data_IF_428131292971
#
_entry.id   IF_428131292971
#
_cell.length_a   1.000
_cell.length_b   1.000
_cell.length_c   1.000
_cell.angle_alpha   90.00
_cell.angle_beta   90.00
_cell.angle_gamma   90.00
#
_symmetry.space_group_name_H-M   'P 1'
#
loop_
_entity.id
_entity.type
_entity.pdbx_description
1 polymer ?
#
# COMPACT_ATOMS: atom_id res chain seq x y z
N UNK A 1 13.36 10.48 -19.02
CA UNK A 1 14.15 9.61 -18.80
C UNK A 1 15.59 10.03 -19.10
N UNK A 2 16.48 10.61 -18.77
CA UNK A 2 18.06 10.45 -19.14
C UNK A 2 18.78 9.62 -18.49
N UNK A 3 18.38 8.72 -19.79
CA UNK A 3 19.29 7.37 -19.63
C UNK A 3 20.76 7.70 -19.84
N UNK A 4 21.99 7.64 -18.72
CA UNK A 4 23.29 7.80 -19.58
C UNK A 4 23.81 6.88 -19.49
N UNK A 5 24.16 6.92 -20.95
CA UNK A 5 24.72 5.50 -21.86
C UNK A 5 26.22 5.24 -21.84
N UNK A 6 26.50 3.76 -20.87
CA UNK A 6 27.14 3.85 -20.60
C UNK A 6 27.56 2.84 -19.05
N UNK A 7 27.01 3.28 -18.49
CA UNK A 7 26.84 2.25 -16.64
C UNK A 7 26.18 1.25 -16.62
N UNK A 8 26.49 -0.27 -16.92
CA UNK A 8 25.83 -1.46 -16.60
C UNK A 8 25.50 -1.33 -15.48
N UNK A 9 24.25 -1.14 -15.17
CA UNK A 9 23.32 -1.09 -13.93
C UNK A 9 23.45 -2.93 -13.45
N UNK A 10 24.51 -3.39 -12.51
CA UNK A 10 24.76 -4.46 -12.21
C UNK A 10 23.63 -4.34 -11.44
N UNK A 11 22.71 -5.45 -11.47
CA UNK A 11 21.45 -5.42 -10.53
C UNK A 11 22.11 -5.99 -9.51
N UNK A 12 22.87 -5.18 -8.28
CA UNK A 12 23.24 -6.19 -6.82
C UNK A 12 22.14 -7.20 -6.13
N UNK A 13 21.80 -8.44 -6.31
CA UNK A 13 20.94 -8.59 -5.57
C UNK A 13 20.82 -8.07 -4.07
N UNK A 14 19.85 -7.56 -4.15
CA UNK A 14 19.66 -6.68 -2.86
C UNK A 14 19.21 -7.67 -1.73
N UNK A 15 20.39 -8.17 -0.83
CA UNK A 15 19.93 -8.93 0.27
C UNK A 15 19.54 -8.14 1.46
N UNK A 16 18.79 -9.28 2.58
CA UNK A 16 17.92 -8.45 3.62
C UNK A 16 18.61 -7.55 4.42
N UNK A 17 20.13 -7.64 4.78
CA UNK A 17 20.68 -6.67 5.64
C UNK A 17 20.91 -5.33 4.64
N UNK A 18 21.25 -5.20 3.29
CA UNK A 18 20.97 -4.21 3.03
C UNK A 18 19.72 -3.49 2.35
N UNK A 19 18.81 -4.18 2.00
CA UNK A 19 17.30 -3.63 2.49
C UNK A 19 16.72 -3.31 3.53
N UNK A 20 17.08 -3.76 4.94
CA UNK A 20 17.08 -3.43 6.02
C UNK A 20 17.86 -2.32 6.37
N UNK A 21 19.09 -2.16 5.61
CA UNK A 21 19.66 -0.75 5.66
C UNK A 21 19.19 0.15 5.57
N UNK A 22 18.75 -0.01 3.88
CA UNK A 22 18.27 1.35 2.85
C UNK A 22 16.93 1.71 3.47
N UNK A 23 15.85 0.88 3.86
CA UNK A 23 14.70 0.94 4.39
C UNK A 23 14.69 1.89 5.95
N UNK A 24 15.47 1.70 6.54
CA UNK A 24 16.03 2.17 8.55
C UNK A 24 16.31 3.81 8.30
N UNK A 25 16.42 4.27 6.82
CA UNK A 25 16.52 5.28 6.58
C UNK A 25 15.05 6.34 6.46
N UNK A 26 14.42 5.75 6.36
CA UNK A 26 12.70 6.09 6.38
C UNK A 26 12.41 6.25 7.79
N UNK A 27 13.07 5.66 8.60
CA UNK A 27 12.22 5.93 10.37
C UNK A 27 13.18 6.96 11.04
N UNK A 28 12.30 6.85 12.08
CA UNK A 28 12.52 7.67 13.32
C UNK A 28 13.84 7.15 13.56
N UNK A 29 15.35 7.73 14.00
CA UNK A 29 16.24 7.41 14.52
C UNK A 29 16.57 7.12 15.66
N UNK A 30 15.79 7.80 16.44
CA UNK A 30 15.57 7.32 17.87
C UNK A 30 14.67 6.65 18.12
N UNK A 31 13.73 6.45 17.83
CA UNK A 31 12.49 5.67 18.07
C UNK A 31 12.28 4.36 17.43
N UNK A 32 11.64 4.17 15.92
CA UNK A 32 11.38 3.02 15.45
C UNK A 32 12.49 2.11 15.10
N UNK A 33 14.09 3.19 14.49
CA UNK A 33 14.50 2.55 13.97
C UNK A 33 15.69 1.29 14.70
N UNK A 34 15.39 1.68 16.26
CA UNK A 34 15.97 0.99 17.44
C UNK A 34 15.60 -0.60 17.67
N UNK A 35 14.14 -0.04 16.84
CA UNK A 35 13.23 -1.08 17.05
C UNK A 35 13.40 -2.51 15.89
N UNK A 36 14.56 -2.04 15.22
CA UNK A 36 14.70 -3.22 13.85
C UNK A 36 13.00 -3.35 13.46
N UNK A 37 11.60 -2.61 13.50
CA UNK A 37 10.54 -2.93 13.16
C UNK A 37 10.19 -2.69 11.17
N UNK A 38 9.78 -3.68 10.72
CA UNK A 38 9.71 -3.36 9.64
C UNK A 38 8.65 -2.29 9.22
N UNK A 39 8.12 -2.33 8.13
CA UNK A 39 6.96 -1.21 7.98
C UNK A 39 5.68 -1.49 8.43
N UNK A 40 5.70 -2.84 7.86
CA UNK A 40 4.41 -3.39 8.54
C UNK A 40 4.11 -3.45 9.94
N UNK A 41 5.22 -3.38 10.83
CA UNK A 41 4.49 -3.29 11.99
C UNK A 41 4.21 -1.64 12.76
N UNK A 42 4.52 -0.65 11.83
CA UNK A 42 3.94 0.90 12.08
C UNK A 42 2.90 0.81 11.75
N UNK A 43 2.21 -0.26 10.35
CA UNK A 43 0.62 0.03 10.11
C UNK A 43 -0.19 -0.51 11.08
N UNK A 44 0.80 -1.48 11.84
CA UNK A 44 -0.27 -2.19 12.92
C UNK A 44 -0.70 -1.76 13.63
N UNK A 45 0.69 -0.79 14.54
CA UNK A 45 0.43 0.08 15.77
C UNK A 45 -0.64 1.25 15.16
N UNK A 46 -1.13 1.52 13.65
CA UNK A 46 -1.62 2.29 13.37
C UNK A 46 -3.11 2.16 13.21
N UNK A 47 -3.09 0.44 13.08
CA UNK A 47 -4.41 -0.12 13.22
C UNK A 47 -4.66 -0.19 14.72
N UNK A 48 -3.98 -0.76 15.64
CA UNK A 48 -4.29 -0.41 16.67
C UNK A 48 -4.75 0.98 17.46
N UNK A 49 -4.15 2.23 17.32
CA UNK A 49 -4.61 3.38 17.31
C UNK A 49 -5.73 3.65 17.04
N UNK A 50 -6.55 3.44 15.60
CA UNK A 50 -7.23 3.69 14.78
C UNK A 50 -8.57 2.60 15.69
N UNK A 51 -8.12 1.58 16.31
CA UNK A 51 -9.73 0.88 16.77
C UNK A 51 -9.71 1.23 18.58
N UNK A 52 -8.70 1.84 18.42
CA UNK A 52 -9.05 2.61 20.04
C UNK A 52 -9.43 3.88 20.12
N UNK A 53 -9.06 4.52 18.97
CA UNK A 53 -9.95 5.99 18.51
C UNK A 53 -11.36 5.93 18.30
N UNK A 54 -11.74 5.01 17.65
CA UNK A 54 -12.99 4.44 17.60
C UNK A 54 -13.98 3.82 18.18
N UNK A 55 -12.97 2.99 19.02
CA UNK A 55 -14.10 2.44 20.23
C UNK A 55 -14.20 0.55 19.48
N UNK A 56 -13.39 0.34 18.43
CA UNK A 56 -13.83 -1.05 18.08
C UNK A 56 -13.60 -1.72 18.28
N UNK A 57 -13.84 -3.38 18.33
CA UNK A 57 -13.92 -4.79 18.99
C UNK A 57 -12.45 -4.97 17.63
N UNK A 58 -11.60 -5.81 18.52
CA UNK A 58 -10.65 -6.04 17.51
C UNK A 58 -11.30 -6.97 16.29
N UNK A 59 -12.49 -7.72 16.57
CA UNK A 59 -13.00 -8.45 15.96
C UNK A 59 -13.56 -7.54 14.69
N UNK A 60 -14.27 -6.44 15.06
CA UNK A 60 -14.71 -5.34 13.79
C UNK A 60 -13.66 -5.05 12.72
N UNK A 61 -12.30 -4.84 13.59
CA UNK A 61 -11.05 -4.10 13.03
C UNK A 61 -10.52 -5.18 12.05
N UNK A 62 -11.01 -6.46 12.39
CA UNK A 62 -10.00 -7.57 11.44
C UNK A 62 -11.23 -7.74 10.48
N UNK A 63 -12.20 -7.77 10.86
CA UNK A 63 -13.13 -7.75 10.07
C UNK A 63 -13.06 -6.89 8.79
N UNK A 64 -13.14 -5.89 9.49
CA UNK A 64 -12.95 -4.30 8.24
C UNK A 64 -11.07 -4.59 7.72
N UNK A 65 -10.03 -4.85 7.88
CA UNK A 65 -8.96 -5.00 7.29
C UNK A 65 -9.01 -6.23 6.35
N UNK A 66 -9.68 -7.16 6.46
CA UNK A 66 -9.69 -8.63 5.78
C UNK A 66 -11.03 -8.05 4.63
N UNK A 67 -11.98 -7.64 4.41
CA UNK A 67 -13.04 -6.96 3.53
C UNK A 67 -11.86 -5.69 2.66
N UNK A 68 -11.12 -5.13 3.35
CA UNK A 68 -10.35 -4.08 2.65
C UNK A 68 -9.83 -4.85 1.70
N UNK A 69 -8.80 -5.83 2.17
CA UNK A 69 -7.70 -6.91 1.21
C UNK A 69 -8.69 -7.80 -0.01
N UNK A 70 -10.42 -8.15 0.53
CA UNK A 70 -10.99 -8.80 -0.43
C UNK A 70 -11.47 -7.92 -1.51
N UNK A 71 -11.30 -6.68 -0.96
CA UNK A 71 -12.15 -5.45 -2.43
C UNK A 71 -11.01 -5.02 -2.89
N UNK A 72 -9.79 -4.61 -2.45
CA UNK A 72 -8.77 -4.65 -3.49
C UNK A 72 -8.63 -5.27 -4.14
N UNK A 73 -8.47 -6.86 -3.99
CA UNK A 73 -8.15 -7.97 -4.36
C UNK A 73 -9.16 -8.29 -5.64
N UNK A 74 -10.41 -7.64 -5.29
CA UNK A 74 -11.15 -7.84 -6.58
C UNK A 74 -11.09 -6.83 -7.55
N UNK A 75 -10.80 -5.74 -7.47
CA UNK A 75 -10.42 -4.44 -8.20
C UNK A 75 -9.24 -4.67 -8.77
N UNK A 76 -8.22 -5.37 -8.77
CA UNK A 76 -6.83 -5.81 -8.79
C UNK A 76 -7.35 -6.84 -10.02
N UNK A 77 -8.29 -7.53 -10.03
CA UNK A 77 -8.53 -8.68 -11.36
C UNK A 77 -8.82 -8.33 -11.94
N UNK A 78 -9.60 -7.32 -12.37
CA UNK A 78 -9.81 -6.52 -13.11
C UNK A 78 -8.83 -5.76 -14.05
N UNK A 79 -8.08 -4.99 -13.30
CA UNK A 79 -6.68 -4.14 -13.67
C UNK A 79 -6.01 -5.37 -14.72
N UNK A 80 -5.68 -5.45 -15.90
CA UNK A 80 -5.02 -5.98 -17.00
C UNK A 80 -3.31 -5.84 -16.45
N UNK A 81 -2.87 -4.96 -15.21
CA UNK A 81 -1.49 -4.47 -14.84
C UNK A 81 -1.19 -4.63 -13.55
N UNK A 82 -2.23 -5.31 -12.94
CA UNK A 82 -2.18 -6.10 -11.85
C UNK A 82 -1.10 -7.45 -11.81
N UNK A 83 -0.44 -7.63 -10.75
CA UNK A 83 0.71 -8.47 -10.69
C UNK A 83 0.00 -9.74 -10.02
N UNK A 84 -0.66 -9.46 -9.09
CA UNK A 84 -1.98 -11.03 -8.58
C UNK A 84 -3.00 -10.05 -8.81
N UNK A 85 -3.95 -10.81 -9.86
CA UNK A 85 -5.44 -11.24 -10.20
C UNK A 85 -5.79 -11.88 -10.06
N UNK A 86 -5.93 -12.89 -9.24
CA UNK A 86 -6.57 -13.51 -8.80
C UNK A 86 -7.66 -12.88 -7.61
N UNK A 87 -9.09 -13.34 -7.61
CA UNK A 87 -9.29 -13.15 -6.47
C UNK A 87 -9.11 -13.81 -5.03
N UNK A 88 -9.54 -13.51 -3.76
CA UNK A 88 -9.81 -14.30 -2.63
C UNK A 88 -10.66 -15.50 -2.71
N UNK A 89 -11.92 -15.36 -3.27
CA UNK A 89 -12.83 -16.09 -3.72
C UNK A 89 -12.30 -17.21 -3.97
N UNK A 90 -11.86 -16.46 -5.19
CA UNK A 90 -11.07 -17.94 -6.57
C UNK A 90 -9.86 -18.92 -5.60
N UNK A 91 -9.08 -18.21 -4.47
CA UNK A 91 -7.96 -19.00 -3.75
C UNK A 91 -8.89 -19.63 -2.53
N UNK A 92 -9.97 -19.15 -2.23
CA UNK A 92 -10.49 -19.76 -1.08
C UNK A 92 -11.20 -20.64 -1.60
N UNK A 93 -12.10 -21.08 -2.68
CA UNK A 93 -12.65 -22.46 -3.02
C UNK A 93 -11.28 -23.06 -3.59
N UNK A 94 -10.48 -22.84 -4.26
CA UNK A 94 -8.96 -23.51 -3.98
C UNK A 94 -8.71 -24.23 -2.85
N UNK A 95 -8.73 -23.73 -2.01
CA UNK A 95 -7.83 -24.38 -0.45
C UNK A 95 -9.01 -25.43 -0.05
N UNK A 96 -10.41 -24.89 -0.64
CA UNK A 96 -11.82 -25.80 0.12
C UNK A 96 -12.34 -25.19 1.16
N UNK A 97 -12.14 -23.74 1.07
CA UNK A 97 -13.12 -22.63 2.25
C UNK A 97 -14.37 -22.72 0.88
N UNK A 98 -15.56 -22.32 2.23
CA UNK A 98 -16.55 -21.99 1.19
C UNK A 98 -16.71 -20.39 1.44
N UNK A 99 -16.19 -19.96 2.79
CA UNK A 99 -16.46 -18.34 2.64
C UNK A 99 -14.80 -18.35 2.72
N UNK A 100 -15.04 -17.03 1.95
CA UNK A 100 -13.35 -16.06 2.05
C UNK A 100 -13.40 -15.74 3.22
N UNK A 101 -14.03 -15.14 4.15
CA UNK A 101 -13.44 -14.62 5.60
C UNK A 101 -12.92 -16.29 6.57
N UNK A 102 -13.32 -16.96 5.84
CA UNK A 102 -12.69 -18.17 6.70
C UNK A 102 -11.39 -18.59 6.52
N UNK A 103 -11.44 -18.41 5.00
CA UNK A 103 -10.24 -18.57 4.42
C UNK A 103 -9.34 -17.14 5.09
N UNK A 104 -9.81 -15.80 4.91
CA UNK A 104 -9.09 -14.76 5.30
C UNK A 104 -8.10 -15.29 7.04
N UNK A 105 -8.91 -15.72 7.71
CA UNK A 105 -8.18 -15.86 8.98
C UNK A 105 -7.84 -17.22 8.88
N UNK A 106 -7.92 -17.93 8.26
CA UNK A 106 -6.71 -19.27 8.17
C UNK A 106 -5.15 -19.04 8.33
N UNK A 107 -4.63 -20.15 8.57
CA UNK A 107 -3.25 -20.13 8.10
C UNK A 107 -2.74 -19.98 7.25
N UNK A 108 -3.24 -20.01 5.99
CA UNK A 108 -2.91 -19.83 4.87
C UNK A 108 -2.99 -18.22 4.83
N UNK A 109 -3.31 -17.71 5.54
CA UNK A 109 -3.37 -15.92 5.12
C UNK A 109 -2.67 -15.51 6.58
N UNK A 110 -1.36 -15.92 7.27
CA UNK A 110 -0.73 -15.60 8.27
C UNK A 110 -0.63 -14.30 8.78
N UNK A 111 -0.93 -14.44 10.30
CA UNK A 111 -0.88 -12.69 11.25
C UNK A 111 0.60 -12.47 10.42
N UNK A 112 0.93 -11.34 10.75
CA UNK A 112 1.85 -10.24 10.62
C UNK A 112 2.09 -9.44 12.09
N UNK A 113 1.32 -9.41 12.35
CA UNK A 113 1.30 -8.24 13.62
C UNK A 113 0.14 -8.50 14.45
N UNK A 114 -0.35 -7.66 15.04
CA UNK A 114 -1.43 -7.98 15.98
C UNK A 114 -2.96 -7.72 15.13
N UNK A 115 -3.24 -7.09 14.05
CA UNK A 115 -4.13 -7.17 13.18
C UNK A 115 -4.01 -7.64 11.63
N UNK A 116 -2.53 -6.91 11.71
CA UNK A 116 -1.85 -7.67 10.27
C UNK A 116 -2.07 -8.71 9.50
N UNK A 117 -2.73 -9.34 8.60
CA UNK A 117 -2.26 -10.24 7.57
C UNK A 117 -1.70 -10.38 6.25
N UNK A 118 -0.61 -11.40 6.10
CA UNK A 118 0.44 -11.34 4.53
C UNK A 118 -0.51 -11.24 4.03
N UNK A 119 -1.78 -11.28 3.56
CA UNK A 119 -2.97 -10.75 2.65
C UNK A 119 -2.64 -8.89 2.95
N UNK A 120 -2.51 -8.40 3.66
CA UNK A 120 -2.94 -6.51 3.90
C UNK A 120 -1.22 -5.94 3.90
N UNK A 121 0.12 -7.12 3.01
CA UNK A 121 1.27 -6.83 2.44
C UNK A 121 1.40 -7.03 1.10
N UNK A 122 1.99 -5.89 0.78
CA UNK A 122 2.24 -5.68 -0.57
C UNK A 122 3.35 -6.48 -1.69
N UNK A 123 2.85 -7.15 -2.22
CA UNK A 123 3.71 -7.76 -3.23
C UNK A 123 4.71 -6.71 -3.89
N UNK A 124 6.16 -7.09 -3.38
CA UNK A 124 7.41 -6.28 -3.96
C UNK A 124 7.70 -6.53 -5.42
N UNK A 125 7.26 -5.48 -6.28
CA UNK A 125 7.44 -5.43 -7.80
C UNK A 125 8.10 -4.26 -8.28
N UNK A 126 8.34 -4.34 -9.59
CA UNK A 126 8.52 -3.39 -9.93
C UNK A 126 7.97 -2.26 -10.85
N UNK A 127 7.47 -0.87 -11.22
CA UNK A 127 6.52 -0.63 -11.79
C UNK A 127 6.98 0.95 -12.20
N UNK A 128 6.25 1.65 -13.37
CA UNK A 128 6.49 3.18 -13.64
C UNK A 128 5.14 3.12 -13.99
N UNK A 129 4.83 4.86 -13.52
CA UNK A 129 3.75 5.23 -13.71
C UNK A 129 3.94 6.94 -14.73
N UNK A 130 3.19 7.76 -16.06
CA UNK A 130 3.62 8.68 -16.61
C UNK A 130 2.58 9.18 -16.12
N UNK A 131 2.20 10.78 -15.88
CA UNK A 131 1.09 11.45 -15.72
C UNK A 131 1.61 12.65 -16.42
N UNK A 132 0.69 13.35 -17.68
CA UNK A 132 1.06 14.89 -18.03
C UNK A 132 -0.03 15.69 -17.40
N UNK A 133 0.68 16.46 -16.44
CA UNK A 133 -0.22 17.42 -16.28
C UNK A 133 0.03 18.88 -17.00
N UNK A 134 -1.20 19.40 -17.21
CA UNK A 134 -0.88 20.59 -18.42
C UNK A 134 -2.16 21.90 -17.74
N UNK A 135 -1.95 22.87 -17.97
CA UNK A 135 -3.06 24.09 -17.84
C UNK A 135 -4.76 23.28 -18.51
N UNK A 136 -5.55 23.42 -18.03
CA UNK A 136 -6.98 23.55 -18.88
C UNK A 136 -6.71 23.17 -20.24
N UNK A 137 -6.65 24.80 -20.59
CA UNK A 137 -6.69 25.56 -22.09
C UNK A 137 -5.60 24.83 -22.84
N UNK A 138 -4.65 23.45 -22.33
CA UNK A 138 -4.17 22.72 -23.11
C UNK A 138 -4.47 21.17 -23.81
N UNK A 139 -5.32 21.08 -22.93
CA UNK A 139 -5.65 19.87 -22.75
C UNK A 139 -6.31 18.96 -24.48
N UNK A 140 -7.04 20.08 -24.68
CA UNK A 140 -7.30 19.80 -26.27
C UNK A 140 -6.11 19.46 -27.14
N UNK A 141 -5.27 19.84 -27.39
CA UNK A 141 -4.04 20.13 -28.09
C UNK A 141 -3.30 18.86 -28.07
N UNK A 142 -3.24 18.14 -26.07
CA UNK A 142 -2.41 17.05 -25.96
C UNK A 142 -3.30 15.82 -26.03
N UNK A 143 -4.19 15.95 -25.78
CA UNK A 143 -5.46 14.98 -25.78
C UNK A 143 -5.61 14.10 -27.31
N UNK A 144 -6.07 15.10 -28.22
CA UNK A 144 -6.55 15.36 -29.38
C UNK A 144 -8.11 14.09 -29.46
N UNK A 145 -7.86 13.69 -30.78
CA UNK A 145 -9.05 13.08 -31.07
C UNK A 145 -9.09 11.31 -30.16
N UNK A 146 -8.56 10.95 -29.57
CA UNK A 146 -8.44 10.08 -28.42
C UNK A 146 -9.24 9.76 -27.07
N UNK A 147 -10.30 9.00 -27.32
CA UNK A 147 -11.45 8.72 -26.46
C UNK A 147 -10.41 8.94 -24.98
N UNK A 148 -9.66 9.83 -24.47
CA UNK A 148 -9.43 9.80 -23.01
C UNK A 148 -10.20 10.61 -22.37
N UNK A 149 -10.20 10.24 -21.15
CA UNK A 149 -10.62 11.78 -20.36
C UNK A 149 -9.75 12.23 -19.81
N UNK A 150 -10.06 13.35 -19.27
CA UNK A 150 -9.24 14.33 -19.04
C UNK A 150 -9.44 14.53 -17.51
N UNK A 151 -8.94 14.84 -16.37
CA UNK A 151 -9.21 14.37 -15.12
C UNK A 151 -8.57 16.08 -13.88
N UNK A 152 -9.35 16.59 -14.05
CA UNK A 152 -9.20 17.86 -13.42
C UNK A 152 -9.10 18.00 -12.19
N UNK A 153 -7.32 18.80 -11.69
CA UNK A 153 -7.34 18.77 -10.57
C UNK A 153 -7.85 20.00 -9.83
N UNK A 154 -8.57 19.97 -8.68
CA UNK A 154 -9.79 20.63 -7.78
C UNK A 154 -9.07 21.25 -6.88
N UNK A 155 -8.11 20.89 -6.53
CA UNK A 155 -7.17 21.41 -5.44
C UNK A 155 -5.95 20.70 -5.19
N UNK A 156 -5.53 21.07 -4.15
CA UNK A 156 -3.77 20.19 -3.78
C UNK A 156 -3.77 20.52 -2.19
N UNK A 157 -3.44 19.28 -1.77
CA UNK A 157 -2.74 19.85 0.09
C UNK A 157 -1.37 19.21 -0.05
N UNK A 158 -0.44 19.58 1.49
CA UNK A 158 0.51 19.21 1.83
C UNK A 158 0.63 19.15 3.09
N UNK A 159 0.76 17.91 3.77
CA UNK A 159 1.05 18.65 5.24
C UNK A 159 2.21 17.23 5.76
N UNK A 160 2.63 17.60 6.28
CA UNK A 160 4.03 17.07 7.20
C UNK A 160 3.43 16.81 9.02
N UNK A 161 3.82 15.11 9.16
CA UNK A 161 3.51 14.86 10.72
C UNK A 161 4.72 14.65 11.45
N UNK A 162 4.59 14.31 12.67
CA UNK A 162 5.78 14.21 13.72
C UNK A 162 6.26 12.49 12.89
N UNK A 163 7.09 12.13 13.08
CA UNK A 163 7.21 10.27 12.29
C UNK A 163 7.37 9.77 13.58
N UNK A 164 7.50 9.79 15.24
CA UNK A 164 7.09 9.35 16.23
C UNK A 164 5.93 9.02 16.59
N UNK A 165 4.95 9.59 15.96
CA UNK A 165 3.16 8.63 16.60
C UNK A 165 3.15 7.74 15.12
N UNK A 166 2.41 6.35 15.97
CA UNK A 166 2.03 5.71 14.88
C UNK A 166 0.77 5.99 14.45
N UNK A 167 0.30 6.95 14.40
CA UNK A 167 -0.77 7.68 13.73
C UNK A 167 -0.10 8.79 12.15
N UNK A 168 0.90 9.12 12.59
CA UNK A 168 1.19 10.29 12.31
C UNK A 168 1.04 10.09 10.49
N UNK A 169 0.70 9.34 9.35
CA UNK A 169 0.46 9.35 8.01
C UNK A 169 -1.18 9.48 8.23
N UNK A 170 -1.75 9.39 9.11
CA UNK A 170 -3.47 9.25 9.44
C UNK A 170 -3.57 11.01 9.89
N UNK A 171 -2.75 11.44 10.40
CA UNK A 171 -2.90 12.90 11.03
C UNK A 171 -2.36 13.86 9.36
N UNK A 172 -1.33 13.54 8.96
CA UNK A 172 -0.49 14.27 8.31
C UNK A 172 -1.75 14.23 6.64
N UNK A 173 -2.46 13.14 6.48
CA UNK A 173 -3.40 13.38 5.43
C UNK A 173 -4.88 14.32 6.02
N UNK A 174 -4.98 13.78 6.69
CA UNK A 174 -6.58 14.75 7.50
C UNK A 174 -6.17 16.02 7.52
N UNK A 175 -4.96 16.79 8.12
CA UNK A 175 -4.68 18.35 7.68
C UNK A 175 -3.96 18.88 5.94
N UNK A 176 -3.87 17.67 5.32
CA UNK A 176 -3.61 18.17 3.68
C UNK A 176 -4.98 18.04 2.81
N UNK A 177 -6.51 17.41 3.86
CA UNK A 177 -7.31 17.86 3.14
C UNK A 177 -8.70 18.68 3.66
#
# INVERSE_FOLDING_TARGET
SLAVPGHPYKREKMTMDKFLKTTSWLYDRNYTRSLMAGQELIYDDAAEWYKRTRGLTDQQMDDTLNRMCINNRRNASVNPLALERRTYEDIAKEKGFDNVMDYMRSPYNPQMGDFLRASGVELKCDGAAAVIVCATELVDRYMGNKNHKAVEVLGTGCAACEATTPHFEVSATKEAV
#
